data_IF_191513374450
#
_entry.id   IF_191513374450
#
_cell.length_a   1.000
_cell.length_b   1.000
_cell.length_c   1.000
_cell.angle_alpha   90.00
_cell.angle_beta   90.00
_cell.angle_gamma   90.00
#
_symmetry.space_group_name_H-M   'P 1'
#
loop_
_entity.id
_entity.type
_entity.pdbx_description
1 polymer ?
#
# COMPACT_ATOMS: atom_id res chain seq x y z
N UNK A 1 24.81 -8.10 28.45
CA UNK A 1 25.77 -8.52 27.45
C UNK A 1 26.62 -9.41 28.04
N UNK A 2 27.49 -9.49 27.18
CA UNK A 2 28.55 -10.74 27.33
C UNK A 2 29.61 -10.04 26.79
N UNK A 3 31.28 -9.31 27.43
CA UNK A 3 32.35 -9.20 26.62
C UNK A 3 32.98 -9.82 26.14
N UNK A 4 33.26 -10.14 25.14
CA UNK A 4 34.26 -11.14 24.57
C UNK A 4 35.81 -10.16 23.92
N UNK A 5 36.02 -9.50 25.33
CA UNK A 5 37.25 -8.60 24.56
C UNK A 5 37.51 -7.96 23.63
N UNK A 6 38.82 -8.62 23.04
CA UNK A 6 39.46 -8.14 21.45
C UNK A 6 37.94 -8.19 20.05
N UNK A 7 37.35 -9.45 20.55
CA UNK A 7 36.23 -9.87 19.48
C UNK A 7 34.84 -9.66 19.68
N UNK A 8 34.84 -8.14 20.32
CA UNK A 8 33.72 -7.67 20.45
C UNK A 8 32.19 -8.05 21.57
N UNK A 9 31.64 -7.95 21.17
CA UNK A 9 30.18 -8.37 22.33
C UNK A 9 29.31 -9.00 22.05
N UNK A 10 28.80 -9.61 22.83
CA UNK A 10 27.47 -10.27 22.47
C UNK A 10 26.26 -9.63 23.24
N UNK A 11 25.31 -9.44 22.31
CA UNK A 11 23.93 -9.30 22.94
C UNK A 11 22.94 -10.01 22.82
N UNK A 12 22.79 -10.66 24.13
CA UNK A 12 21.95 -11.63 24.31
C UNK A 12 19.83 -10.53 24.95
N UNK A 13 18.76 -11.48 24.33
CA UNK A 13 17.84 -11.38 24.32
C UNK A 13 16.99 -12.47 24.41
N UNK A 14 16.33 -12.90 26.09
CA UNK A 14 15.75 -13.92 26.31
C UNK A 14 14.90 -14.02 25.02
N UNK A 15 14.65 -15.39 23.98
CA UNK A 15 13.89 -15.89 23.41
C UNK A 15 14.59 -15.77 21.75
N UNK A 16 15.64 -15.04 21.26
CA UNK A 16 16.04 -14.67 20.44
C UNK A 16 17.23 -14.87 20.22
N UNK A 17 18.06 -14.90 18.78
CA UNK A 17 18.79 -15.54 18.40
C UNK A 17 20.34 -14.49 19.14
N UNK A 18 21.41 -14.79 19.42
CA UNK A 18 22.58 -13.56 20.42
C UNK A 18 22.98 -13.25 18.69
N UNK A 19 23.43 -11.74 19.18
CA UNK A 19 23.77 -11.00 18.32
C UNK A 19 25.23 -10.39 18.30
N UNK A 20 26.04 -10.80 18.20
CA UNK A 20 27.29 -10.59 17.62
C UNK A 20 28.12 -9.08 17.31
N UNK A 21 28.49 -8.53 18.05
CA UNK A 21 28.67 -7.63 16.97
C UNK A 21 30.43 -6.99 17.73
N UNK A 22 31.33 -7.02 16.40
CA UNK A 22 32.37 -7.04 16.60
C UNK A 22 32.96 -4.95 17.15
N UNK A 23 33.61 -4.92 17.89
CA UNK A 23 34.02 -3.25 18.79
C UNK A 23 33.84 -2.09 17.46
N UNK A 24 34.18 -2.38 16.38
CA UNK A 24 33.95 -1.36 14.82
C UNK A 24 33.11 -1.30 15.01
N UNK A 25 31.68 -2.31 14.81
CA UNK A 25 30.49 -2.33 14.35
C UNK A 25 29.80 -1.52 15.77
N UNK A 26 30.30 -1.54 16.54
CA UNK A 26 29.49 -0.93 18.41
C UNK A 26 29.91 0.22 18.19
N UNK A 27 31.22 0.55 18.18
CA UNK A 27 32.00 1.90 17.84
C UNK A 27 31.19 2.82 17.01
N UNK A 28 30.65 2.45 15.83
CA UNK A 28 29.93 3.26 14.72
C UNK A 28 28.91 3.09 14.93
N UNK A 29 27.99 2.71 15.77
CA UNK A 29 26.70 2.69 16.11
C UNK A 29 26.40 3.70 16.98
N UNK A 30 27.39 3.65 17.96
CA UNK A 30 27.38 4.86 19.25
C UNK A 30 27.77 5.99 19.04
N UNK A 31 28.67 6.24 18.27
CA UNK A 31 28.85 7.21 17.82
C UNK A 31 27.85 7.31 16.35
N UNK A 32 27.19 7.25 15.56
CA UNK A 32 25.87 7.67 14.78
C UNK A 32 24.80 7.69 15.73
N UNK A 33 23.93 6.68 16.89
CA UNK A 33 23.53 7.40 18.20
C UNK A 33 23.65 8.52 19.18
N UNK A 34 25.21 9.01 19.48
CA UNK A 34 25.61 9.73 19.85
C UNK A 34 25.56 11.24 18.93
N UNK A 35 25.90 11.20 17.70
CA UNK A 35 25.71 12.20 16.73
C UNK A 35 23.71 12.60 16.58
N UNK A 36 23.08 11.68 16.63
CA UNK A 36 21.50 11.68 16.46
C UNK A 36 20.75 12.30 18.06
N UNK A 37 21.58 12.01 18.63
CA UNK A 37 20.86 12.29 19.66
C UNK A 37 21.89 14.01 20.49
N UNK A 38 22.35 14.42 20.18
CA UNK A 38 23.64 15.13 20.95
C UNK A 38 24.02 16.58 20.09
N UNK A 39 23.38 16.33 18.71
CA UNK A 39 24.24 17.36 18.05
C UNK A 39 22.82 17.74 16.62
N UNK A 40 21.72 17.19 17.01
CA UNK A 40 20.78 18.29 16.03
C UNK A 40 20.75 19.19 17.02
N UNK A 41 20.54 20.52 15.76
CA UNK A 41 20.04 21.44 16.27
C UNK A 41 18.77 20.99 16.09
N UNK A 42 17.52 22.33 17.15
CA UNK A 42 16.14 21.60 17.35
C UNK A 42 16.08 21.71 15.65
N UNK A 43 16.33 22.49 15.02
CA UNK A 43 15.68 22.58 13.27
C UNK A 43 15.44 21.35 12.74
N UNK A 44 16.80 20.84 13.11
CA UNK A 44 17.26 19.08 12.54
C UNK A 44 16.82 18.12 13.28
N UNK A 45 16.33 18.26 14.61
CA UNK A 45 15.42 17.41 15.07
C UNK A 45 14.07 17.72 14.31
N UNK A 46 13.45 18.33 14.46
CA UNK A 46 12.32 19.16 14.03
C UNK A 46 12.09 18.30 12.44
N UNK A 47 13.00 18.28 12.09
CA UNK A 47 13.02 17.78 10.20
C UNK A 47 13.06 16.66 10.18
N UNK A 48 13.84 15.64 11.31
CA UNK A 48 13.97 14.21 11.52
C UNK A 48 12.94 13.78 11.58
N UNK A 49 12.36 14.56 12.60
CA UNK A 49 10.60 13.97 13.91
C UNK A 49 9.39 13.82 12.39
N UNK A 50 9.40 14.87 11.37
CA UNK A 50 8.60 15.09 10.26
C UNK A 50 8.94 14.48 9.76
N UNK A 51 10.14 13.36 9.39
CA UNK A 51 10.41 12.61 7.96
C UNK A 51 10.02 11.06 8.91
N UNK A 52 10.50 11.17 9.76
CA UNK A 52 9.96 9.71 10.60
C UNK A 52 8.40 9.51 10.61
N UNK A 53 7.76 11.07 11.52
CA UNK A 53 5.88 10.97 10.88
C UNK A 53 5.43 10.22 9.48
N UNK A 54 6.39 10.97 8.64
CA UNK A 54 5.76 10.84 7.09
C UNK A 54 6.01 9.20 6.66
N UNK A 55 7.40 8.58 7.03
CA UNK A 55 7.49 7.56 6.75
C UNK A 55 6.62 6.18 7.47
N UNK A 56 5.97 6.97 8.79
CA UNK A 56 5.18 6.00 9.46
C UNK A 56 3.73 6.07 8.93
N UNK A 57 3.68 7.24 8.50
CA UNK A 57 2.16 7.56 7.70
C UNK A 57 2.38 6.65 6.48
N UNK A 58 3.14 6.67 5.57
CA UNK A 58 3.39 6.02 4.58
C UNK A 58 3.31 4.54 5.00
N UNK A 59 3.96 4.02 5.42
CA UNK A 59 3.73 2.79 6.56
C UNK A 59 2.24 2.21 6.90
N UNK A 60 1.49 2.97 7.41
CA UNK A 60 0.08 2.77 7.62
C UNK A 60 -0.64 2.78 5.95
N UNK A 61 -0.82 4.02 5.39
CA UNK A 61 -1.10 3.51 4.40
C UNK A 61 -1.17 2.73 3.21
N UNK A 62 0.15 2.23 2.93
CA UNK A 62 0.44 0.83 2.58
C UNK A 62 -0.42 -0.63 3.00
N UNK A 63 -0.14 -0.50 4.62
CA UNK A 63 -1.34 -1.22 5.10
C UNK A 63 -2.41 -1.33 5.14
N UNK A 64 -2.83 -0.61 4.93
CA UNK A 64 -4.29 -0.30 5.12
C UNK A 64 -4.84 -0.38 3.55
N UNK A 65 -4.02 -0.01 2.60
CA UNK A 65 -4.17 -0.68 1.00
C UNK A 65 -4.14 -2.29 0.74
N UNK A 66 -3.14 -2.87 1.18
CA UNK A 66 -3.13 -4.46 1.34
C UNK A 66 -4.65 -5.05 2.19
N UNK A 67 -4.96 -4.78 3.25
CA UNK A 67 -6.35 -4.55 3.94
C UNK A 67 -7.07 -5.04 2.83
N UNK A 68 -7.50 -4.01 2.41
CA UNK A 68 -8.21 -3.74 0.97
C UNK A 68 -7.93 -4.92 -0.22
N UNK A 69 -6.94 -4.49 -0.40
CA UNK A 69 -6.46 -5.67 -1.07
C UNK A 69 -6.97 -7.06 -1.04
N UNK A 70 -6.71 -7.02 0.53
CA UNK A 70 -6.67 -8.93 0.88
C UNK A 70 -8.06 -9.15 0.79
N UNK A 71 -9.17 -8.57 0.61
CA UNK A 71 -10.46 -8.43 0.76
C UNK A 71 -11.19 -8.66 -0.70
N UNK A 72 -10.46 -7.81 -1.69
CA UNK A 72 -10.73 -8.04 -3.23
C UNK A 72 -9.31 -8.32 -3.54
N UNK A 73 -9.18 -9.92 -4.00
CA UNK A 73 -7.60 -10.44 -4.16
C UNK A 73 -7.90 -9.89 -6.05
N UNK A 74 -8.69 -10.17 -6.10
CA UNK A 74 -8.64 -10.22 -8.03
C UNK A 74 -9.12 -8.91 -8.64
N UNK A 75 -9.42 -7.78 -7.92
CA UNK A 75 -9.76 -6.84 -8.68
C UNK A 75 -8.89 -5.87 -8.34
N UNK A 76 -8.80 -4.59 -9.17
CA UNK A 76 -7.13 -3.46 -9.03
C UNK A 76 -7.86 -2.74 -7.94
N UNK A 77 -7.21 -2.38 -7.26
CA UNK A 77 -7.58 -1.66 -5.97
C UNK A 77 -6.88 -0.12 -6.21
N UNK A 78 -7.98 0.89 -5.94
CA UNK A 78 -7.65 2.14 -6.33
C UNK A 78 -8.08 2.93 -4.75
N UNK A 79 -6.48 3.04 -4.44
CA UNK A 79 -6.84 3.72 -2.62
C UNK A 79 -6.45 5.00 -2.68
N UNK A 80 -7.53 5.83 -1.96
CA UNK A 80 -7.24 7.40 -2.13
C UNK A 80 -6.32 7.53 -0.57
N UNK A 81 -5.50 8.35 -1.50
CA UNK A 81 -4.49 9.30 -0.30
C UNK A 81 -4.00 10.70 -0.54
N UNK A 82 -5.36 11.74 0.38
CA UNK A 82 -5.11 12.73 0.00
C UNK A 82 -6.07 13.11 -1.38
N UNK A 83 -5.23 14.13 -2.26
CA UNK A 83 -5.86 14.17 -3.33
C UNK A 83 -5.15 13.20 -4.33
N UNK A 84 -5.17 12.14 -4.04
CA UNK A 84 -4.44 11.22 -5.23
C UNK A 84 -5.08 9.69 -5.14
N UNK A 85 -5.11 8.84 -6.29
CA UNK A 85 -5.46 7.57 -6.28
C UNK A 85 -3.90 7.00 -6.09
N UNK A 86 -3.73 5.72 -5.64
CA UNK A 86 -2.21 5.67 -5.34
C UNK A 86 -2.55 3.87 -5.95
N UNK A 87 -1.89 3.09 -6.29
CA UNK A 87 -2.14 1.54 -6.47
C UNK A 87 -0.50 0.83 -6.61
N UNK A 88 -0.41 -0.01 -5.19
CA UNK A 88 0.61 -0.68 -4.98
C UNK A 88 0.93 -1.78 -5.68
N UNK A 89 2.67 -2.71 -6.00
CA UNK A 89 2.56 -3.77 -5.97
C UNK A 89 2.42 -4.12 -7.35
N UNK A 90 1.60 -5.49 -7.48
CA UNK A 90 1.18 -5.85 -8.41
C UNK A 90 0.01 -5.00 -9.40
N UNK A 91 -1.17 -4.79 -8.78
CA UNK A 91 -1.92 -3.79 -9.48
C UNK A 91 -1.18 -2.86 -9.99
N UNK A 92 -0.22 -1.73 -9.53
CA UNK A 92 -0.07 -0.87 -9.94
C UNK A 92 1.04 -1.49 -11.35
N UNK A 93 1.83 -2.75 -11.36
CA UNK A 93 2.62 -3.18 -12.42
C UNK A 93 1.66 -3.66 -13.49
N UNK A 94 0.48 -4.22 -13.08
CA UNK A 94 -0.65 -4.61 -13.91
C UNK A 94 -1.50 -3.51 -14.84
N UNK A 95 -1.49 -2.26 -14.45
CA UNK A 95 -2.27 -1.79 -15.51
C UNK A 95 -1.46 -0.03 -15.44
N UNK A 96 -0.21 0.02 -15.28
CA UNK A 96 1.00 1.13 -15.40
C UNK A 96 0.52 1.61 -16.89
N UNK A 97 1.27 0.38 -17.63
CA UNK A 97 0.99 0.80 -19.15
C UNK A 97 0.19 1.16 -20.21
N UNK A 98 -1.24 0.51 -19.41
CA UNK A 98 -2.13 0.86 -19.95
C UNK A 98 -2.90 2.34 -19.68
N UNK A 99 -2.65 2.16 -18.10
CA UNK A 99 -3.23 4.37 -18.13
C UNK A 99 -2.23 5.16 -18.20
N UNK A 100 -0.89 4.77 -18.85
CA UNK A 100 0.11 5.66 -18.86
C UNK A 100 0.78 6.23 -17.92
N UNK A 101 0.85 5.64 -16.66
CA UNK A 101 1.31 5.86 -15.80
C UNK A 101 2.87 5.45 -15.48
N UNK A 102 3.54 6.49 -14.30
CA UNK A 102 5.06 6.32 -14.27
C UNK A 102 5.10 5.48 -13.42
N UNK A 103 5.44 4.16 -13.31
CA UNK A 103 6.17 3.24 -12.20
C UNK A 103 7.25 3.79 -11.43
N UNK A 104 6.75 4.48 -10.24
CA UNK A 104 7.67 4.61 -9.12
C UNK A 104 8.11 3.58 -8.18
N UNK A 105 9.01 3.55 -7.07
CA UNK A 105 9.57 2.60 -5.95
C UNK A 105 9.56 3.54 -5.01
N UNK A 106 9.00 3.09 -3.87
CA UNK A 106 8.88 3.77 -2.33
C UNK A 106 9.45 2.67 -1.57
N UNK A 107 10.88 2.64 -0.86
CA UNK A 107 11.35 2.18 0.26
C UNK A 107 10.36 2.53 1.88
N UNK A 108 9.67 1.36 1.98
CA UNK A 108 8.93 1.48 3.36
C UNK A 108 9.74 0.58 4.63
N UNK A 109 9.63 1.01 5.53
CA UNK A 109 10.15 0.67 6.72
C UNK A 109 9.69 -0.80 6.91
N UNK A 110 10.37 -2.02 7.30
CA UNK A 110 10.09 -3.01 7.50
C UNK A 110 9.26 -3.71 6.33
N UNK A 111 9.32 -3.50 5.35
CA UNK A 111 8.54 -3.81 4.20
C UNK A 111 9.34 -3.72 2.90
N UNK A 112 9.85 -3.19 3.18
CA UNK A 112 11.31 -2.85 1.83
C UNK A 112 10.45 -2.44 0.81
N UNK A 113 11.18 -2.69 -0.93
CA UNK A 113 10.59 -1.77 -2.01
C UNK A 113 9.82 -2.05 -2.84
N UNK A 114 8.55 -1.05 -2.12
CA UNK A 114 7.31 -1.24 -3.26
C UNK A 114 6.98 -0.27 -4.07
N UNK A 115 6.48 -1.53 -5.55
CA UNK A 115 6.12 -0.42 -6.98
C UNK A 115 4.86 0.16 -6.43
N UNK A 116 4.82 1.17 -6.78
CA UNK A 116 3.43 2.00 -7.09
C UNK A 116 3.69 2.97 -8.45
N UNK A 117 2.32 3.50 -8.75
CA UNK A 117 2.08 4.32 -9.13
C UNK A 117 0.57 5.30 -9.17
N UNK A 118 0.28 6.22 -9.11
CA UNK A 118 -0.75 6.95 -9.03
C UNK A 118 -1.03 7.97 -10.08
N UNK A 119 -2.46 8.76 -9.80
CA UNK A 119 -3.13 10.12 -10.65
C UNK A 119 -3.74 10.63 -9.83
N UNK A 120 -3.88 12.25 -9.94
CA UNK A 120 -4.91 12.93 -9.48
C UNK A 120 -6.74 12.59 -9.13
N UNK A 121 -6.98 12.70 -7.62
CA UNK A 121 -8.18 12.00 -7.56
C UNK A 121 -9.48 12.46 -8.76
N UNK A 122 -9.12 14.18 -9.24
CA UNK A 122 -9.69 14.70 -10.39
C UNK A 122 -9.99 13.95 -11.47
N UNK A 123 -9.01 13.34 -11.97
CA UNK A 123 -9.19 12.19 -12.92
C UNK A 123 -9.34 10.48 -12.71
N UNK A 124 -9.79 10.68 -11.81
CA UNK A 124 -10.63 9.31 -11.50
C UNK A 124 -12.03 8.62 -12.51
N UNK A 125 -12.66 8.94 -12.83
CA UNK A 125 -13.40 8.77 -14.06
C UNK A 125 -12.88 8.02 -15.13
N UNK A 126 -11.96 8.98 -15.90
CA UNK A 126 -10.95 8.57 -17.35
C UNK A 126 -10.18 7.83 -16.49
N UNK A 127 -9.88 6.89 -15.57
CA UNK A 127 -8.66 6.21 -15.18
C UNK A 127 -9.81 5.11 -15.00
N UNK A 128 -11.04 5.09 -14.15
CA UNK A 128 -11.94 3.75 -13.82
C UNK A 128 -12.63 3.36 -15.50
N UNK A 129 -13.17 4.38 -16.19
CA UNK A 129 -13.50 3.71 -17.17
C UNK A 129 -12.68 3.08 -18.05
N UNK A 130 -11.41 3.51 -18.32
CA UNK A 130 -10.23 2.96 -19.25
C UNK A 130 -10.13 1.40 -18.24
N UNK A 131 -9.58 0.92 -17.07
CA UNK A 131 -9.67 -0.02 -16.39
C UNK A 131 -11.09 -0.74 -16.31
N UNK A 132 -12.15 -0.58 -16.04
CA UNK A 132 -13.14 -1.34 -16.58
C UNK A 132 -13.18 -2.13 -17.58
N UNK A 133 -12.81 -1.39 -18.57
CA UNK A 133 -12.35 -2.86 -19.70
C UNK A 133 -11.88 -4.09 -19.68
N UNK A 134 -11.24 -4.01 -19.07
CA UNK A 134 -10.60 -5.38 -18.45
C UNK A 134 -10.29 -5.48 -16.96
N UNK A 135 -11.09 -4.81 -16.50
CA UNK A 135 -10.80 -5.47 -14.59
C UNK A 135 -11.84 -4.75 -13.71
N UNK A 136 -12.17 -5.50 -12.58
CA UNK A 136 -13.04 -5.70 -11.79
C UNK A 136 -12.39 -4.52 -11.09
N UNK A 137 -12.94 -2.94 -10.91
CA UNK A 137 -12.22 -2.36 -10.52
C UNK A 137 -12.81 -1.83 -8.65
N UNK A 138 -11.77 -2.04 -7.29
CA UNK A 138 -12.16 -1.41 -5.97
C UNK A 138 -11.81 -0.46 -5.84
N UNK A 139 -12.96 1.00 -5.69
CA UNK A 139 -12.10 2.16 -5.46
C UNK A 139 -12.62 2.35 -4.03
N UNK A 140 -11.15 2.75 -3.13
CA UNK A 140 -11.44 3.08 -1.57
C UNK A 140 -10.73 4.30 -1.26
N UNK A 141 -12.48 5.25 -0.83
CA UNK A 141 -12.21 6.49 -1.01
C UNK A 141 -12.44 6.80 0.39
N UNK A 142 -11.97 8.15 0.58
CA UNK A 142 -11.79 8.91 2.21
C UNK A 142 -13.00 9.37 2.20
N UNK A 143 -14.38 8.68 2.86
CA UNK A 143 -15.27 9.15 3.44
C UNK A 143 -15.59 10.75 4.47
N UNK A 144 -16.64 11.06 4.21
CA UNK A 144 -17.20 12.25 4.65
C UNK A 144 -16.22 13.42 6.03
N UNK A 145 -16.46 12.05 6.63
CA UNK A 145 -15.81 12.16 7.88
C UNK A 145 -13.98 12.67 7.90
N UNK A 146 -13.51 12.81 6.93
CA UNK A 146 -12.17 12.58 6.48
C UNK A 146 -10.87 11.65 6.82
N UNK A 147 -11.30 10.52 7.90
CA UNK A 147 -10.66 10.11 8.48
C UNK A 147 -10.95 8.01 8.24
N UNK A 148 -11.90 7.95 7.51
CA UNK A 148 -12.80 6.28 7.11
C UNK A 148 -12.58 6.36 5.86
N UNK A 149 -12.25 5.02 5.69
CA UNK A 149 -11.93 4.48 4.04
C UNK A 149 -13.43 4.08 3.85
N UNK A 150 -14.36 3.86 2.80
CA UNK A 150 -15.00 3.04 2.42
C UNK A 150 -14.82 2.77 0.72
N UNK A 151 -14.37 1.61 0.86
CA UNK A 151 -14.45 0.86 -0.44
C UNK A 151 -16.10 0.50 -1.65
N UNK A 152 -15.77 -0.11 -2.31
CA UNK A 152 -17.09 -0.39 -3.25
C UNK A 152 -16.26 -0.46 -4.82
N UNK A 153 -17.11 -2.01 -5.10
CA UNK A 153 -16.52 -2.24 -6.29
C UNK A 153 -17.51 -2.18 -7.72
N UNK A 154 -16.40 -1.29 -8.81
CA UNK A 154 -17.28 -1.80 -9.75
C UNK A 154 -16.97 -2.64 -10.53
N UNK A 155 -17.84 -3.77 -11.35
CA UNK A 155 -17.30 -4.66 -12.26
C UNK A 155 -16.86 -3.95 -13.52
N UNK A 156 -15.93 -4.73 -13.92
CA UNK A 156 -15.72 -4.71 -15.65
C UNK A 156 -16.96 -4.81 -16.11
N UNK A 157 -16.54 -4.32 -17.83
CA UNK A 157 -18.09 -4.34 -18.63
C UNK A 157 -18.31 -5.56 -18.90
N UNK A 158 -17.38 -6.45 -19.35
CA UNK A 158 -18.07 -7.57 -19.76
C UNK A 158 -18.30 -8.59 -18.50
N UNK A 159 -18.18 -8.44 -17.12
CA UNK A 159 -18.80 -9.22 -16.14
C UNK A 159 -19.75 -8.09 -15.86
N UNK A 160 -20.22 -6.68 -15.92
CA UNK A 160 -21.20 -6.09 -16.04
C UNK A 160 -22.34 -6.80 -16.81
N UNK A 161 -21.99 -7.17 -17.78
CA UNK A 161 -23.11 -7.66 -19.25
C UNK A 161 -23.34 -9.30 -18.80
N UNK A 162 -22.42 -9.83 -18.38
CA UNK A 162 -22.52 -11.40 -17.69
C UNK A 162 -23.77 -11.10 -16.65
N UNK A 163 -23.39 -10.04 -15.76
CA UNK A 163 -24.32 -10.25 -14.68
C UNK A 163 -26.04 -9.96 -15.03
N UNK A 164 -26.10 -9.03 -15.66
CA UNK A 164 -27.45 -8.50 -16.35
C UNK A 164 -27.69 -9.39 -17.21
N UNK A 165 -26.68 -10.43 -18.21
CA UNK A 165 -27.95 -11.62 -19.03
C UNK A 165 -27.83 -12.87 -17.98
N UNK A 166 -27.34 -12.62 -17.06
CA UNK A 166 -27.37 -13.93 -16.09
C UNK A 166 -28.67 -13.72 -14.91
N UNK A 167 -28.89 -12.37 -14.62
CA UNK A 167 -30.11 -11.74 -13.88
C UNK A 167 -31.65 -11.75 -15.00
N UNK A 168 -31.45 -11.39 -16.29
CA UNK A 168 -32.45 -11.53 -17.01
C UNK A 168 -32.87 -13.00 -17.78
N UNK A 169 -31.83 -14.16 -17.41
CA UNK A 169 -32.60 -15.50 -17.50
C UNK A 169 -33.08 -15.65 -16.34
N UNK A 170 -32.70 -15.14 -15.31
CA UNK A 170 -33.08 -15.64 -13.67
C UNK A 170 -34.20 -15.54 -14.07
N UNK A 171 -35.19 -14.02 -14.28
CA UNK A 171 -36.64 -13.94 -14.13
C UNK A 171 -37.22 -14.05 -15.56
N UNK A 172 -36.57 -14.01 -16.75
CA UNK A 172 -37.58 -14.57 -18.04
C UNK A 172 -36.91 -15.99 -19.09
N UNK A 173 -36.24 -17.07 -18.04
CA UNK A 173 -35.36 -18.33 -18.75
C UNK A 173 -34.67 -17.95 -20.26
N UNK A 174 -33.73 -18.84 -20.53
CA UNK A 174 -32.45 -18.68 -21.52
C UNK A 174 -33.48 -18.10 -22.74
N UNK A 175 -34.52 -18.57 -23.32
CA UNK A 175 -35.71 -18.52 -24.15
C UNK A 175 -36.64 -17.10 -24.18
N UNK A 176 -36.22 -16.04 -23.04
CA UNK A 176 -37.25 -15.02 -22.77
C UNK A 176 -38.51 -15.22 -22.34
N UNK A 177 -39.08 -16.33 -21.94
CA UNK A 177 -40.11 -16.85 -21.43
C UNK A 177 -40.52 -16.37 -19.88
N UNK A 178 -41.03 -15.72 -19.17
CA UNK A 178 -40.84 -15.41 -17.51
C UNK A 178 -41.39 -16.43 -17.15
N UNK A 179 -40.44 -16.89 -16.24
CA UNK A 179 -40.25 -17.63 -15.05
C UNK A 179 -41.01 -17.69 -13.86
N UNK A 180 -42.45 -17.95 -14.22
CA UNK A 180 -43.20 -18.04 -12.83
C UNK A 180 -42.94 -19.31 -11.75
N UNK A 181 -42.36 -18.51 -10.19
CA UNK A 181 -42.09 -19.27 -9.15
C UNK A 181 -43.00 -19.20 -8.53
#
# INVERSE_FOLDING_TARGET
YEDHGSKGIVLKKNGCADIQMNWNKVASRISELVRLNRYLTPDEQAAYDKEMAQDAMRNAVYNDYNDVKAAHPDEIVLYQVGDFFELYGEDARAVADDLSLELTRRNLEGVGRVTMCGFPATDLEKYVEKLREKHDVTISRIGDSGHEHTAYTLPSIDHEAEQAINAYEAEFGADGTRVFR
#
